data_IF_103075759746
#
_entry.id   IF_103075759746
#
_cell.length_a   1.000
_cell.length_b   1.000
_cell.length_c   1.000
_cell.angle_alpha   90.00
_cell.angle_beta   90.00
_cell.angle_gamma   90.00
#
_symmetry.space_group_name_H-M   'P 1'
#
loop_
_entity.id
_entity.type
_entity.pdbx_description
1 polymer ?
#
# COMPACT_ATOMS: atom_id res chain seq x y z
N UNK A 1 -25.18 17.79 4.25
CA UNK A 1 -23.99 17.76 5.20
C UNK A 1 -23.29 16.83 4.61
N UNK A 2 -22.00 17.26 3.74
CA UNK A 2 -21.50 15.99 3.84
C UNK A 2 -20.47 15.40 4.75
N UNK A 3 -20.67 13.99 5.02
CA UNK A 3 -19.43 13.44 5.97
C UNK A 3 -17.81 14.22 5.99
N UNK A 4 -17.63 14.45 4.66
CA UNK A 4 -16.45 15.37 4.44
C UNK A 4 -16.25 17.17 4.98
N UNK A 5 -17.30 17.32 4.43
CA UNK A 5 -17.41 18.45 5.70
C UNK A 5 -17.25 19.04 6.81
N UNK A 6 -18.20 17.71 7.89
CA UNK A 6 -17.82 17.72 8.92
C UNK A 6 -15.90 17.12 9.65
N UNK A 7 -15.85 16.36 8.70
CA UNK A 7 -14.21 15.98 9.39
C UNK A 7 -13.62 17.23 8.75
N UNK A 8 -13.36 17.91 7.48
CA UNK A 8 -12.73 19.17 7.37
C UNK A 8 -13.12 20.38 8.68
N UNK A 9 -14.00 20.36 9.18
CA UNK A 9 -14.04 21.62 10.30
C UNK A 9 -13.82 21.22 11.62
N UNK A 10 -13.53 20.07 12.04
CA UNK A 10 -13.25 19.25 13.10
C UNK A 10 -11.53 19.57 13.12
N UNK A 11 -10.94 19.03 11.70
CA UNK A 11 -9.79 18.34 11.43
C UNK A 11 -8.67 19.87 11.21
N UNK A 12 -9.49 20.95 10.46
CA UNK A 12 -9.11 21.69 10.57
C UNK A 12 -8.03 22.11 8.95
N UNK A 13 -8.34 20.60 8.29
CA UNK A 13 -7.76 20.08 7.19
C UNK A 13 -8.15 21.14 5.85
N UNK A 14 -8.15 21.93 5.21
CA UNK A 14 -8.07 22.63 3.55
C UNK A 14 -7.80 21.68 2.44
N UNK A 15 -8.72 21.11 2.52
CA UNK A 15 -8.70 20.62 0.94
C UNK A 15 -7.72 21.14 0.36
N UNK A 16 -6.69 21.26 0.14
CA UNK A 16 -5.61 22.21 -1.36
C UNK A 16 -5.35 21.03 -2.24
N UNK A 17 -5.38 21.48 -3.29
CA UNK A 17 -5.63 20.94 -4.52
C UNK A 17 -4.33 19.48 -4.60
N UNK A 18 -3.48 19.30 -3.62
CA UNK A 18 -2.80 18.23 -3.59
C UNK A 18 -2.86 17.09 -2.89
N UNK A 19 -4.48 16.67 -2.91
CA UNK A 19 -5.11 15.42 -2.56
C UNK A 19 -5.55 14.86 -3.65
N UNK A 20 -5.42 14.78 -5.26
CA UNK A 20 -5.13 14.46 -6.29
C UNK A 20 -4.81 12.94 -6.24
N UNK A 21 -4.87 11.98 -5.71
CA UNK A 21 -4.03 10.83 -5.75
C UNK A 21 -3.78 10.48 -4.31
N UNK A 22 -4.66 11.12 -3.37
CA UNK A 22 -3.89 10.58 -1.74
C UNK A 22 -4.90 9.58 -1.44
N UNK A 23 -4.92 8.30 -0.88
CA UNK A 23 -6.13 7.75 -0.06
C UNK A 23 -5.71 8.39 1.89
N UNK A 24 -7.14 9.15 2.49
CA UNK A 24 -7.03 9.23 3.62
C UNK A 24 -7.58 7.86 4.11
N UNK A 25 -6.79 6.98 5.18
CA UNK A 25 -6.36 6.12 6.24
C UNK A 25 -6.88 6.88 7.06
N UNK A 26 -8.02 6.24 8.26
CA UNK A 26 -8.08 6.54 9.70
C UNK A 26 -7.35 5.47 9.90
N UNK A 27 -6.46 5.78 10.64
CA UNK A 27 -5.41 4.63 11.09
C UNK A 27 -5.30 4.61 12.87
N UNK A 28 -6.21 3.69 13.36
CA UNK A 28 -5.87 3.70 15.11
C UNK A 28 -4.70 3.29 15.54
N UNK A 29 -3.36 3.90 15.63
CA UNK A 29 -2.33 3.18 16.02
C UNK A 29 -2.89 2.67 17.66
N UNK A 30 -3.55 2.68 18.23
CA UNK A 30 -3.86 2.23 19.58
C UNK A 30 -4.90 1.36 19.62
N UNK A 31 -5.24 0.54 18.43
CA UNK A 31 -5.53 -0.42 18.02
C UNK A 31 -4.71 -1.84 18.27
N UNK A 32 -4.74 -2.61 18.80
CA UNK A 32 -3.47 -3.92 19.68
C UNK A 32 -4.30 -4.88 18.24
N UNK A 33 -3.25 -5.43 17.34
CA UNK A 33 -3.85 -6.41 16.35
C UNK A 33 -4.30 -7.69 17.10
N UNK A 34 -5.03 -8.26 16.08
CA UNK A 34 -6.12 -9.64 16.45
C UNK A 34 -7.00 -9.77 17.22
N UNK A 35 -7.08 -10.50 18.12
CA UNK A 35 -7.90 -10.94 19.24
C UNK A 35 -8.30 -10.25 20.08
N UNK A 36 -7.55 -8.70 20.55
CA UNK A 36 -7.43 -7.73 21.45
C UNK A 36 -8.32 -6.59 20.92
N UNK A 37 -8.96 -6.98 20.01
CA UNK A 37 -9.62 -5.58 19.14
C UNK A 37 -11.20 -6.55 19.40
N UNK A 38 -11.16 -7.55 19.66
CA UNK A 38 -12.31 -8.35 19.99
C UNK A 38 -12.81 -7.55 21.49
N UNK A 39 -11.52 -8.18 22.73
CA UNK A 39 -11.39 -7.99 24.07
C UNK A 39 -11.96 -6.13 24.38
N UNK A 40 -11.74 -5.28 23.63
CA UNK A 40 -11.72 -4.09 23.98
C UNK A 40 -13.15 -3.60 23.41
N UNK A 41 -13.90 -4.29 22.39
CA UNK A 41 -15.24 -4.19 22.17
C UNK A 41 -16.04 -4.93 22.96
N UNK A 42 -15.75 -6.19 23.21
CA UNK A 42 -16.42 -6.91 24.23
C UNK A 42 -16.56 -5.88 25.89
N UNK A 43 -15.34 -5.32 26.38
CA UNK A 43 -15.12 -4.46 27.46
C UNK A 43 -16.19 -3.18 27.34
N UNK A 44 -16.19 -2.40 26.21
CA UNK A 44 -17.30 -1.47 25.67
C UNK A 44 -18.74 -1.82 25.90
N UNK A 45 -18.91 -2.76 25.34
CA UNK A 45 -20.55 -3.46 25.41
C UNK A 45 -20.79 -4.15 27.11
N UNK A 46 -19.37 -4.99 27.70
CA UNK A 46 -19.65 -4.98 29.12
C UNK A 46 -19.96 -3.76 29.99
N UNK A 47 -19.12 -2.85 29.54
CA UNK A 47 -19.36 -1.72 30.51
C UNK A 47 -20.78 -0.84 30.33
N UNK A 48 -21.29 -1.08 28.81
CA UNK A 48 -22.29 -0.30 28.61
C UNK A 48 -23.92 -0.82 29.36
N UNK A 49 -23.65 -2.52 29.19
CA UNK A 49 -24.88 -3.92 29.59
C UNK A 49 -24.85 -3.26 31.09
N UNK A 50 -23.68 -3.61 31.19
CA UNK A 50 -23.59 -3.84 32.90
C UNK A 50 -23.80 -2.26 33.58
N UNK A 51 -23.86 -1.00 32.78
CA UNK A 51 -23.65 0.35 33.62
C UNK A 51 -25.63 0.56 33.21
N UNK A 52 -26.16 0.09 32.25
CA UNK A 52 -27.51 -0.22 31.86
C UNK A 52 -28.25 -1.14 32.86
N UNK A 53 -27.17 -2.25 33.23
CA UNK A 53 -28.30 -3.33 34.22
C UNK A 53 -28.05 -2.78 36.20
N UNK A 54 -27.04 -2.21 36.25
CA UNK A 54 -26.98 -1.64 37.61
C UNK A 54 -27.89 -0.30 37.84
N UNK A 55 -28.07 0.14 36.70
CA UNK A 55 -28.87 1.80 36.71
C UNK A 55 -30.44 1.36 36.85
N UNK A 56 -30.49 0.18 36.11
CA UNK A 56 -32.21 -0.62 35.99
C UNK A 56 -32.36 -1.00 37.36
N UNK A 57 -31.66 -1.52 38.11
CA UNK A 57 -31.66 -1.57 39.91
C UNK A 57 -31.80 -0.88 40.51
N UNK A 58 -31.12 -0.23 40.47
CA UNK A 58 -30.83 1.48 41.37
C UNK A 58 -31.89 2.67 41.58
N UNK A 59 -32.26 2.89 40.37
CA UNK A 59 -32.72 4.21 40.27
C UNK A 59 -34.08 4.30 39.94
N UNK A 60 -35.18 3.51 40.51
CA UNK A 60 -36.45 3.34 40.58
C UNK A 60 -37.74 5.05 40.69
N UNK A 61 -37.00 5.65 41.60
CA UNK A 61 -37.24 6.99 41.78
C UNK A 61 -37.27 8.46 40.84
N UNK A 62 -36.61 8.44 39.63
CA UNK A 62 -36.17 9.64 39.05
C UNK A 62 -36.86 9.40 37.54
N UNK A 63 -37.70 10.27 36.90
CA UNK A 63 -37.78 10.37 35.53
C UNK A 63 -37.09 9.21 34.73
N UNK A 64 -37.85 8.72 33.88
CA UNK A 64 -36.62 7.54 32.64
C UNK A 64 -35.95 8.92 31.58
N UNK A 65 -36.57 9.73 31.46
CA UNK A 65 -35.62 10.87 30.55
C UNK A 65 -34.29 11.40 31.15
N UNK A 66 -34.44 11.96 31.91
CA UNK A 66 -33.47 12.62 33.06
C UNK A 66 -32.64 11.47 33.17
N UNK A 67 -33.12 10.53 33.46
CA UNK A 67 -32.13 9.25 33.99
C UNK A 67 -31.61 8.38 32.75
N UNK A 68 -32.03 8.31 31.62
CA UNK A 68 -31.12 8.32 30.28
C UNK A 68 -30.37 9.18 29.76
N UNK A 69 -30.23 10.56 29.68
CA UNK A 69 -29.47 11.62 29.85
C UNK A 69 -28.52 11.93 30.11
N UNK A 70 -28.35 11.53 31.60
CA UNK A 70 -27.17 11.53 32.44
C UNK A 70 -26.27 10.37 32.31
N UNK A 71 -26.92 9.28 32.14
CA UNK A 71 -26.37 8.21 31.94
C UNK A 71 -25.17 7.85 30.59
N UNK A 72 -26.10 9.01 29.77
CA UNK A 72 -25.57 8.61 28.16
C UNK A 72 -24.73 9.63 28.21
N UNK A 73 -24.65 11.26 29.01
CA UNK A 73 -23.33 12.13 29.44
C UNK A 73 -22.66 11.17 29.36
N UNK A 74 -22.57 9.94 30.77
CA UNK A 74 -21.66 9.11 31.70
C UNK A 74 -20.66 8.50 30.93
N UNK A 75 -21.86 7.55 29.92
CA UNK A 75 -21.04 7.18 28.59
C UNK A 75 -20.05 7.68 27.79
N UNK A 76 -20.81 8.53 27.35
CA UNK A 76 -20.08 9.47 26.24
C UNK A 76 -18.43 10.15 27.08
N UNK A 77 -18.49 10.23 28.19
CA UNK A 77 -17.24 10.85 28.88
C UNK A 77 -16.53 9.68 29.39
N UNK A 78 -16.67 8.46 29.45
CA UNK A 78 -16.14 7.41 29.16
C UNK A 78 -15.78 6.96 27.36
N UNK A 79 -16.25 7.07 26.73
CA UNK A 79 -16.30 6.71 25.15
C UNK A 79 -15.14 7.43 24.88
N UNK A 80 -15.46 8.99 25.08
CA UNK A 80 -14.32 10.19 25.13
C UNK A 80 -12.77 9.54 25.42
N UNK A 81 -13.07 9.13 26.53
CA UNK A 81 -11.79 8.31 27.63
C UNK A 81 -10.87 7.81 26.88
N UNK A 82 -11.83 6.69 26.54
CA UNK A 82 -11.18 5.10 25.88
C UNK A 82 -10.68 5.66 24.33
N UNK A 83 -11.53 6.86 23.60
CA UNK A 83 -10.82 7.30 22.68
C UNK A 83 -9.74 8.27 22.42
N UNK A 84 -9.75 9.14 23.44
CA UNK A 84 -8.64 9.61 23.60
C UNK A 84 -7.12 8.82 24.15
N UNK A 85 -7.54 7.95 24.72
CA UNK A 85 -6.69 6.51 25.10
C UNK A 85 -6.03 5.76 24.08
N UNK A 86 -6.93 5.58 22.65
CA UNK A 86 -6.85 4.79 21.56
C UNK A 86 -6.00 5.32 20.38
N UNK A 87 -5.95 6.72 20.64
CA UNK A 87 -4.90 7.68 20.25
C UNK A 87 -5.33 7.79 18.64
N UNK A 88 -6.51 8.27 17.88
CA UNK A 88 -7.34 8.18 17.00
C UNK A 88 -5.95 8.94 15.72
N UNK A 89 -5.27 8.68 15.05
CA UNK A 89 -4.47 9.20 14.06
C UNK A 89 -4.76 9.42 12.55
N UNK A 90 -4.82 10.65 12.25
CA UNK A 90 -5.36 10.65 10.79
C UNK A 90 -4.18 10.32 10.17
N UNK A 91 -3.79 9.51 9.35
CA UNK A 91 -2.28 8.95 8.37
C UNK A 91 -2.54 9.39 6.84
N UNK A 92 -2.30 10.81 6.53
CA UNK A 92 -2.44 11.20 4.97
C UNK A 92 -1.03 9.85 4.23
N UNK A 93 -1.04 9.00 3.51
CA UNK A 93 -0.23 8.58 3.07
C UNK A 93 -0.27 9.20 1.36
N UNK A 94 0.78 9.64 1.15
CA UNK A 94 1.26 9.97 -0.35
C UNK A 94 2.14 9.22 -0.85
N UNK A 95 1.70 8.10 -1.87
CA UNK A 95 2.77 7.65 -2.63
C UNK A 95 3.18 8.56 -3.87
N UNK A 96 4.54 9.08 -3.63
CA UNK A 96 5.24 9.54 -4.95
C UNK A 96 6.06 8.50 -5.58
N UNK A 97 5.25 8.11 -6.64
CA UNK A 97 5.63 7.31 -7.95
C UNK A 97 6.98 8.20 -8.55
N UNK A 98 8.32 8.00 -7.88
CA UNK A 98 9.63 8.86 -8.57
C UNK A 98 9.75 8.06 -9.93
N UNK A 99 9.65 8.52 -10.76
CA UNK A 99 9.81 7.65 -12.59
C UNK A 99 11.19 7.85 -12.58
N UNK A 100 12.18 5.89 -12.74
CA UNK A 100 12.91 5.56 -12.68
C UNK A 100 13.46 6.08 -14.22
N UNK A 101 14.15 6.47 -14.58
CA UNK A 101 15.12 6.69 -15.76
C UNK A 101 16.26 5.80 -16.06
N UNK A 102 16.28 4.65 -16.55
CA UNK A 102 17.30 3.41 -16.54
C UNK A 102 17.68 4.19 -17.95
N UNK A 103 19.19 4.71 -18.06
CA UNK A 103 20.27 4.79 -18.95
C UNK A 103 20.58 3.23 -19.04
N UNK A 104 20.58 2.92 -20.57
CA UNK A 104 21.21 1.60 -21.36
C UNK A 104 22.31 2.72 -22.47
N UNK A 105 23.38 2.27 -21.93
CA UNK A 105 24.62 2.49 -22.96
C UNK A 105 25.23 1.04 -23.28
N UNK A 106 25.81 1.55 -24.81
CA UNK A 106 26.25 0.38 -25.83
C UNK A 106 27.59 0.80 -25.92
N UNK A 107 28.55 -0.54 -25.12
CA UNK A 107 29.95 -0.56 -25.71
C UNK A 107 29.79 -0.64 -27.37
N UNK A 108 30.73 0.58 -27.92
CA UNK A 108 31.37 0.63 -29.24
C UNK A 108 32.91 0.01 -29.56
N UNK A 109 33.47 -0.75 -28.85
CA UNK A 109 34.31 -0.83 -28.92
C UNK A 109 35.11 -2.00 -29.66
N UNK A 110 36.29 -1.87 -30.40
CA UNK A 110 36.54 -3.10 -31.14
C UNK A 110 36.37 -4.68 -30.98
N UNK A 111 36.52 -4.67 -29.58
CA UNK A 111 35.99 -5.98 -28.83
C UNK A 111 34.47 -6.51 -29.47
N UNK A 112 33.60 -5.47 -29.51
CA UNK A 112 32.31 -6.08 -30.09
C UNK A 112 32.34 -6.04 -31.22
N UNK A 113 33.08 -6.01 -32.11
CA UNK A 113 33.52 -6.06 -33.50
C UNK A 113 33.54 -8.28 -34.30
N UNK A 114 33.48 -8.62 -33.09
CA UNK A 114 34.18 -10.41 -32.52
C UNK A 114 33.27 -11.46 -32.98
N UNK A 115 33.13 -12.35 -33.54
CA UNK A 115 32.43 -12.83 -33.72
C UNK A 115 32.68 -14.49 -32.38
N UNK A 116 31.56 -15.04 -31.85
CA UNK A 116 32.40 -15.99 -30.64
C UNK A 116 32.17 -17.00 -31.06
N UNK A 117 32.62 -18.13 -30.70
CA UNK A 117 33.04 -19.31 -31.41
C UNK A 117 32.07 -20.35 -30.58
N UNK A 118 31.20 -19.76 -29.80
CA UNK A 118 29.90 -20.86 -29.76
C UNK A 118 30.28 -22.41 -29.59
N UNK A 119 31.11 -22.92 -28.55
CA UNK A 119 31.46 -24.15 -28.61
C UNK A 119 30.66 -25.17 -28.13
N UNK A 120 30.07 -25.07 -26.91
CA UNK A 120 28.80 -25.44 -26.48
C UNK A 120 27.41 -25.34 -27.10
N UNK A 121 26.84 -26.27 -28.03
CA UNK A 121 25.52 -26.18 -28.51
C UNK A 121 24.35 -26.07 -27.40
N UNK A 122 24.42 -26.70 -26.47
CA UNK A 122 23.54 -26.05 -25.71
C UNK A 122 23.10 -24.70 -25.15
N UNK A 123 24.33 -23.78 -24.83
CA UNK A 123 24.74 -22.93 -24.49
C UNK A 123 24.28 -21.62 -25.91
N UNK A 124 23.96 -21.85 -26.87
CA UNK A 124 24.00 -21.36 -28.23
C UNK A 124 22.95 -21.72 -28.56
N UNK A 125 21.99 -22.49 -28.00
CA UNK A 125 20.56 -22.79 -28.33
C UNK A 125 19.61 -22.04 -27.39
N UNK A 126 20.17 -21.78 -25.78
CA UNK A 126 19.61 -21.31 -24.73
C UNK A 126 19.23 -19.78 -25.56
N UNK A 127 20.63 -19.15 -25.34
CA UNK A 127 20.85 -17.68 -26.14
C UNK A 127 20.20 -17.65 -27.33
N UNK A 128 19.78 -18.16 -28.76
CA UNK A 128 19.23 -17.97 -29.88
C UNK A 128 17.49 -18.38 -29.33
N UNK A 129 17.41 -18.89 -28.54
CA UNK A 129 15.96 -18.78 -27.95
C UNK A 129 15.18 -17.47 -27.21
N UNK A 130 16.22 -16.90 -26.21
CA UNK A 130 16.08 -15.85 -25.78
C UNK A 130 16.39 -14.66 -26.35
N UNK A 131 17.06 -14.65 -27.83
CA UNK A 131 17.15 -13.53 -28.91
C UNK A 131 15.74 -13.48 -29.87
N UNK A 132 14.87 -14.69 -29.69
CA UNK A 132 13.72 -15.02 -30.55
C UNK A 132 14.19 -15.75 -31.97
N UNK A 133 15.65 -16.08 -32.22
CA UNK A 133 15.64 -16.62 -33.44
C UNK A 133 15.11 -18.23 -33.49
N UNK A 134 15.30 -18.72 -34.58
CA UNK A 134 15.09 -20.05 -35.02
C UNK A 134 15.96 -20.98 -34.32
N UNK A 135 16.02 -21.96 -33.78
CA UNK A 135 16.93 -22.75 -33.22
C UNK A 135 18.19 -22.97 -34.05
N UNK A 136 18.21 -22.23 -35.04
CA UNK A 136 19.64 -22.42 -35.77
C UNK A 136 21.17 -21.70 -35.05
N UNK A 137 21.90 -22.37 -34.54
CA UNK A 137 23.37 -22.00 -33.80
C UNK A 137 24.30 -21.34 -35.36
N UNK A 138 23.86 -21.35 -36.74
CA UNK A 138 24.53 -20.79 -37.79
C UNK A 138 24.44 -19.44 -37.72
N UNK A 139 22.92 -18.72 -37.18
CA UNK A 139 22.47 -17.74 -37.70
C UNK A 139 23.49 -16.84 -36.44
N UNK A 140 23.60 -17.72 -35.58
CA UNK A 140 24.36 -16.85 -33.99
C UNK A 140 25.71 -16.87 -34.20
N UNK A 141 26.48 -17.76 -34.49
CA UNK A 141 28.53 -18.07 -35.09
C UNK A 141 28.47 -16.89 -35.89
N UNK A 142 27.15 -16.34 -37.16
CA UNK A 142 27.90 -15.20 -37.95
C UNK A 142 27.80 -13.47 -37.61
N UNK A 143 26.78 -13.64 -36.43
CA UNK A 143 26.87 -12.64 -35.58
C UNK A 143 28.05 -12.10 -34.77
N UNK A 144 28.00 -10.95 -34.93
CA UNK A 144 29.26 -9.90 -34.22
C UNK A 144 28.80 -9.71 -32.86
N UNK A 145 29.49 -9.86 -31.62
CA UNK A 145 28.68 -8.90 -30.56
C UNK A 145 27.93 -7.94 -30.00
N UNK A 146 28.32 -6.63 -31.14
CA UNK A 146 27.12 -5.68 -31.23
C UNK A 146 25.90 -6.46 -31.78
N UNK A 147 25.96 -6.97 -32.52
CA UNK A 147 24.88 -7.20 -33.46
C UNK A 147 23.95 -8.12 -32.49
N UNK A 148 24.55 -9.05 -31.38
CA UNK A 148 23.53 -9.64 -30.16
C UNK A 148 23.32 -8.77 -29.73
N UNK A 149 23.59 -7.52 -29.40
CA UNK A 149 23.57 -6.66 -28.10
C UNK A 149 22.21 -5.60 -28.83
N UNK A 150 22.92 -5.62 -29.80
CA UNK A 150 21.33 -4.54 -30.88
C UNK A 150 20.13 -5.54 -30.84
N UNK A 151 20.29 -6.60 -30.77
CA UNK A 151 18.77 -7.69 -31.53
C UNK A 151 18.40 -7.87 -29.77
N UNK A 152 19.28 -8.29 -28.60
CA UNK A 152 19.04 -8.10 -27.50
C UNK A 152 17.94 -7.17 -27.14
N UNK A 153 18.81 -5.57 -27.19
CA UNK A 153 17.77 -4.02 -26.83
C UNK A 153 16.46 -4.37 -28.20
N UNK A 154 15.53 -4.93 -27.46
CA UNK A 154 14.12 -4.64 -28.39
C UNK A 154 13.70 -4.20 -27.42
N UNK A 155 12.32 -3.99 -28.14
CA UNK A 155 10.98 -2.94 -27.42
C UNK A 155 10.59 -3.55 -25.90
N UNK A 156 10.57 -4.92 -26.40
CA UNK A 156 10.04 -6.02 -24.95
C UNK A 156 11.00 -5.86 -24.03
N UNK A 157 12.48 -6.19 -23.83
CA UNK A 157 13.28 -6.11 -23.17
C UNK A 157 13.30 -4.75 -22.51
N UNK A 158 13.11 -3.24 -23.00
CA UNK A 158 13.45 -2.40 -22.55
C UNK A 158 12.22 -2.25 -21.67
N UNK A 159 11.05 -2.72 -22.19
CA UNK A 159 9.82 -2.98 -21.02
C UNK A 159 9.68 -3.57 -19.74
N UNK A 160 10.66 -4.63 -19.56
CA UNK A 160 10.90 -5.48 -18.69
C UNK A 160 11.33 -4.75 -17.56
N UNK A 161 13.01 -3.98 -18.41
CA UNK A 161 13.80 -3.30 -17.42
C UNK A 161 13.08 -1.87 -16.98
N UNK A 162 12.15 -1.41 -17.71
CA UNK A 162 11.53 -0.16 -16.66
C UNK A 162 9.88 -1.00 -15.86
N UNK A 163 9.81 -1.79 -16.07
CA UNK A 163 8.92 -2.55 -15.02
C UNK A 163 9.51 -3.46 -13.65
N UNK A 164 10.61 -3.85 -13.78
CA UNK A 164 11.54 -4.06 -12.66
C UNK A 164 12.48 -3.07 -11.84
N UNK A 165 11.95 -1.73 -12.19
CA UNK A 165 13.04 -0.45 -12.12
C UNK A 165 12.37 0.56 -11.24
#
# INVERSE_FOLDING_TARGET
MTLNGILEFLFGIKNSAWTEGGHWSAQWVGLPGGDWRLLLILGILVLIGGGWWLYKRDAQQVPFVRRCLLYSIRISIVLLVIAMLLEPILVLSKEEKIPSHLLVLMDNSLSMSLKDAWKDEDKANKVSRNLGMSADTAELRQMNRMQLAQKLVNESFLKKLSADG
#
